data_IF_695040129206
#
_entry.id   IF_695040129206
#
_cell.length_a   1.000
_cell.length_b   1.000
_cell.length_c   1.000
_cell.angle_alpha   90.00
_cell.angle_beta   90.00
_cell.angle_gamma   90.00
#
_symmetry.space_group_name_H-M   'P 1'
#
loop_
_entity.id
_entity.type
_entity.pdbx_description
1 polymer ?
#
# COMPACT_ATOMS: atom_id res chain seq x y z
N UNK A 1 -11.81 -5.08 4.88
CA UNK A 1 -10.66 -4.42 4.09
C UNK A 1 -10.10 -5.60 2.98
N UNK A 2 -10.03 -6.67 3.51
CA UNK A 2 -9.66 -7.89 2.69
C UNK A 2 -10.18 -7.87 0.94
N UNK A 3 -11.40 -7.79 0.71
CA UNK A 3 -11.89 -7.91 -0.46
C UNK A 3 -11.82 -6.50 -1.57
N UNK A 4 -11.60 -5.61 -0.36
CA UNK A 4 -11.24 -4.19 -1.31
C UNK A 4 -9.75 -3.74 -1.43
N UNK A 5 -9.16 -4.59 -0.65
CA UNK A 5 -7.38 -4.58 -0.74
C UNK A 5 -7.08 -5.41 -1.99
N UNK A 6 -7.62 -6.16 -2.26
CA UNK A 6 -7.39 -7.37 -3.45
C UNK A 6 -6.87 -6.32 -5.05
N UNK A 7 -8.22 -5.56 -5.01
CA UNK A 7 -7.38 -4.68 -6.18
C UNK A 7 -6.82 -4.19 -5.96
N UNK A 8 -5.62 -3.81 -5.17
CA UNK A 8 -4.24 -2.89 -5.08
C UNK A 8 -3.11 -4.29 -5.30
N UNK A 9 -3.32 -4.98 -5.78
CA UNK A 9 -2.72 -6.28 -5.52
C UNK A 9 -1.37 -5.83 -7.06
N UNK A 10 -0.41 -5.79 -6.98
CA UNK A 10 0.66 -5.70 -8.17
C UNK A 10 1.24 -3.97 -7.89
N UNK A 11 0.16 -3.16 -7.20
CA UNK A 11 0.44 -1.56 -7.21
C UNK A 11 0.95 -1.70 -6.42
N UNK A 12 1.86 -0.01 -6.50
CA UNK A 12 2.41 0.37 -5.90
C UNK A 12 1.62 1.42 -5.07
N UNK A 13 1.21 1.55 -3.63
CA UNK A 13 0.53 2.22 -2.77
C UNK A 13 1.13 2.99 -1.43
N UNK A 14 0.40 3.84 -0.85
CA UNK A 14 0.32 4.54 0.45
C UNK A 14 -0.50 3.76 0.89
N UNK A 15 0.54 3.01 2.33
CA UNK A 15 -0.79 2.39 3.43
C UNK A 15 -0.56 3.68 4.53
N UNK A 16 -2.00 3.69 5.05
CA UNK A 16 -1.91 4.97 6.38
C UNK A 16 -2.29 3.81 7.23
N UNK A 17 -1.80 3.96 8.52
CA UNK A 17 -2.17 3.50 10.10
C UNK A 17 -2.75 4.37 11.01
N UNK A 18 -3.36 3.84 12.12
CA UNK A 18 -3.14 4.93 12.92
C UNK A 18 -1.85 6.18 12.94
N UNK A 19 -1.16 6.04 13.19
CA UNK A 19 -0.22 6.63 13.66
C UNK A 19 0.92 7.33 12.47
N UNK A 20 0.92 6.52 11.60
CA UNK A 20 2.16 6.46 10.46
C UNK A 20 1.53 6.10 9.25
N UNK A 21 2.52 6.21 8.14
CA UNK A 21 2.32 6.20 6.25
C UNK A 21 3.17 5.39 6.29
N UNK A 22 3.13 4.72 4.92
CA UNK A 22 4.64 3.86 4.50
C UNK A 22 3.88 3.50 3.26
N UNK A 23 5.24 3.01 2.19
CA UNK A 23 4.67 2.76 0.69
C UNK A 23 5.56 1.78 0.21
N UNK A 24 4.39 1.11 -0.68
CA UNK A 24 5.00 -0.21 -1.32
C UNK A 24 3.94 -1.12 -2.49
N UNK A 25 4.67 -2.02 -2.72
CA UNK A 25 3.80 -2.25 -3.38
C UNK A 25 3.42 -3.89 -3.04
N UNK A 26 2.10 -3.77 -2.99
CA UNK A 26 0.89 -4.88 -2.49
C UNK A 26 1.40 -6.56 -3.59
N UNK A 27 2.14 -7.19 -2.75
CA UNK A 27 2.46 -8.24 -3.74
C UNK A 27 1.46 -9.16 -3.02
N UNK A 28 0.45 -9.49 -2.16
CA UNK A 28 -0.16 -10.26 -2.12
C UNK A 28 -1.09 -10.17 -0.75
N UNK A 29 -2.46 -10.16 -0.72
CA UNK A 29 -3.93 -9.99 0.22
C UNK A 29 -4.21 -11.45 0.69
N UNK A 30 -4.32 -11.43 2.12
CA UNK A 30 -5.23 -12.28 2.78
C UNK A 30 -6.28 -12.24 3.75
N UNK A 31 -6.88 -12.79 4.54
CA UNK A 31 -8.06 -12.06 5.27
C UNK A 31 -7.54 -11.51 6.95
N UNK A 32 -5.98 -11.81 7.23
CA UNK A 32 -5.36 -11.03 7.86
C UNK A 32 -4.32 -9.80 7.94
N UNK A 33 -4.06 -9.61 6.13
CA UNK A 33 -3.48 -8.61 5.84
C UNK A 33 -2.89 -8.47 5.08
N UNK A 34 -1.96 -8.12 4.51
CA UNK A 34 -1.39 -7.64 3.53
C UNK A 34 0.47 -8.26 3.29
N UNK A 35 0.77 -8.42 2.00
CA UNK A 35 2.51 -8.35 2.03
C UNK A 35 2.85 -7.10 0.88
N UNK A 36 3.41 -6.69 1.22
CA UNK A 36 4.22 -5.61 0.91
C UNK A 36 5.68 -5.84 0.22
N UNK A 37 5.92 -4.93 -0.53
CA UNK A 37 7.62 -4.88 -0.94
C UNK A 37 7.59 -3.70 -0.94
N UNK A 38 9.30 -3.66 -0.66
CA UNK A 38 9.62 -1.95 -1.18
C UNK A 38 11.61 -2.08 -0.73
N UNK A 39 12.11 -1.62 -2.06
CA UNK A 39 13.45 -1.79 -2.18
C UNK A 39 13.98 -3.62 -2.62
N UNK A 40 13.12 -4.21 -2.47
CA UNK A 40 13.55 -5.81 -2.19
C UNK A 40 13.15 -6.09 -1.31
N UNK A 41 12.53 -5.44 0.23
CA UNK A 41 12.13 -6.02 1.41
C UNK A 41 11.45 -6.25 1.49
N UNK A 42 10.06 -7.73 1.83
CA UNK A 42 9.18 -7.39 2.25
C UNK A 42 8.50 -7.55 3.96
N UNK A 43 6.90 -7.12 4.04
CA UNK A 43 6.86 -7.02 5.07
C UNK A 43 5.43 -7.03 4.93
N UNK A 44 5.42 -7.69 6.03
CA UNK A 44 3.54 -7.97 6.12
C UNK A 44 2.99 -7.35 7.54
N UNK A 45 1.79 -6.27 7.02
CA UNK A 45 1.01 -6.00 7.64
C UNK A 45 -0.04 -6.30 7.88
N UNK A 46 -0.69 -6.29 9.58
CA UNK A 46 -1.86 -6.93 9.82
C UNK A 46 -3.25 -5.95 9.67
N UNK A 47 -4.27 -6.11 8.99
CA UNK A 47 -4.95 -4.93 8.76
C UNK A 47 -5.70 -4.48 9.87
N UNK A 48 -5.88 -4.48 10.51
CA UNK A 48 -6.30 -3.61 12.12
C UNK A 48 -5.99 -3.22 12.09
N UNK A 49 -4.13 -2.77 11.45
CA UNK A 49 -3.38 -1.57 11.78
C UNK A 49 -3.68 -0.93 10.48
N UNK A 50 -4.29 -1.03 9.71
CA UNK A 50 -4.44 0.03 8.13
C UNK A 50 -5.59 0.41 8.44
N UNK A 51 -6.11 1.27 8.28
CA UNK A 51 -7.45 2.44 8.24
C UNK A 51 -7.36 2.70 6.76
N UNK A 52 -6.33 3.32 5.67
CA UNK A 52 -6.79 3.45 4.16
C UNK A 52 -5.29 2.87 3.77
N UNK A 53 -6.09 2.60 2.35
CA UNK A 53 -5.13 2.22 1.53
C UNK A 53 -5.25 2.61 0.26
N UNK A 54 -4.12 3.85 -0.51
CA UNK A 54 -4.41 4.93 -1.63
C UNK A 54 -3.51 4.05 -2.67
N UNK A 55 -3.67 3.88 -3.88
CA UNK A 55 -2.55 3.76 -5.27
C UNK A 55 -1.95 5.03 -5.39
N UNK A 56 -0.59 4.64 -5.32
CA UNK A 56 0.47 5.99 -5.17
C UNK A 56 0.37 7.21 -6.56
N UNK A 57 0.07 7.65 -6.50
CA UNK A 57 -0.69 8.78 -8.00
C UNK A 57 0.71 8.99 -8.80
N UNK A 58 0.62 9.03 -9.72
CA UNK A 58 1.12 8.88 -10.94
C UNK A 58 0.93 10.17 -12.10
N UNK A 59 1.92 10.77 -12.47
CA UNK A 59 1.35 12.13 -13.17
C UNK A 59 1.09 11.84 -15.26
N UNK A 60 0.33 12.08 -15.93
CA UNK A 60 0.47 11.88 -16.96
C UNK A 60 0.95 11.39 -18.02
N UNK A 61 2.43 11.19 -17.42
CA UNK A 61 3.09 10.32 -18.72
C UNK A 61 3.40 9.10 -17.83
N UNK A 62 3.02 8.70 -16.54
CA UNK A 62 3.18 7.25 -15.87
C UNK A 62 4.52 7.17 -14.70
N UNK A 63 4.89 8.52 -14.48
CA UNK A 63 5.44 8.51 -13.64
C UNK A 63 5.03 9.17 -11.94
N UNK A 64 5.92 8.94 -11.13
CA UNK A 64 5.21 8.95 -10.02
C UNK A 64 5.28 10.55 -9.65
N UNK A 65 4.01 10.97 -8.96
CA UNK A 65 4.19 12.28 -8.25
C UNK A 65 4.91 12.51 -7.04
N UNK A 66 4.91 13.98 -6.99
CA UNK A 66 5.82 14.17 -5.47
C UNK A 66 4.28 13.96 -4.61
N UNK A 67 4.39 13.33 -3.70
CA UNK A 67 3.60 13.06 -2.25
C UNK A 67 3.73 13.48 -1.20
N UNK A 68 3.36 14.49 -0.66
CA UNK A 68 3.62 14.86 0.47
C UNK A 68 3.40 14.09 1.91
N UNK A 69 3.95 13.12 2.40
CA UNK A 69 3.69 11.70 3.50
C UNK A 69 3.08 12.91 4.58
N UNK A 70 1.90 12.57 5.46
CA UNK A 70 1.49 13.21 6.11
C UNK A 70 1.67 12.37 7.67
#
# INVERSE_FOLDING_TARGET
MFELAQKFINKECIIYTFNSQFTGTIKEVNEGGILIEKSGTLEAVNFDFIVRIREYPKNKNGKKKSVILD
#
